data_IF_517748417847
#
_entry.id   IF_517748417847
#
_cell.length_a   1.000
_cell.length_b   1.000
_cell.length_c   1.000
_cell.angle_alpha   90.00
_cell.angle_beta   90.00
_cell.angle_gamma   90.00
#
_symmetry.space_group_name_H-M   'P 1'
#
loop_
_entity.id
_entity.type
_entity.pdbx_description
1 polymer ?
#
# COMPACT_ATOMS: atom_id res chain seq x y z
N UNK A 1 19.56 9.26 8.77
CA UNK A 1 20.71 9.21 9.72
C UNK A 1 21.06 10.23 9.35
N UNK A 2 22.11 10.58 8.50
CA UNK A 2 23.06 11.97 7.89
C UNK A 2 21.75 12.85 7.95
N UNK A 3 21.07 13.18 7.41
CA UNK A 3 20.16 14.01 7.52
C UNK A 3 19.45 14.57 8.99
N UNK A 4 19.31 13.71 9.76
CA UNK A 4 18.91 13.79 11.29
C UNK A 4 19.68 14.08 12.55
N UNK A 5 21.14 13.27 12.02
CA UNK A 5 22.03 14.05 12.54
C UNK A 5 22.96 15.06 12.15
N UNK A 6 22.38 16.11 11.17
CA UNK A 6 22.98 17.11 10.68
C UNK A 6 24.75 17.09 10.88
N UNK A 7 25.34 16.08 10.11
CA UNK A 7 26.38 15.40 9.92
C UNK A 7 27.09 15.95 8.62
N UNK A 8 28.40 16.35 8.20
CA UNK A 8 28.58 16.86 7.55
C UNK A 8 29.81 15.74 6.73
N UNK A 9 30.36 15.73 5.74
CA UNK A 9 31.92 15.14 5.44
C UNK A 9 33.20 16.06 6.08
N UNK A 10 33.85 14.93 6.24
CA UNK A 10 34.86 15.04 6.85
C UNK A 10 34.57 15.63 8.11
N UNK A 11 33.37 15.42 8.63
CA UNK A 11 33.41 15.84 10.57
C UNK A 11 33.75 14.14 11.23
N UNK A 12 34.50 14.67 12.69
CA UNK A 12 34.75 13.00 13.65
C UNK A 12 33.81 12.54 14.27
N UNK A 13 33.80 11.29 14.16
CA UNK A 13 32.44 10.82 14.50
C UNK A 13 33.12 9.85 15.80
N UNK A 14 32.85 10.03 16.92
CA UNK A 14 33.32 9.26 18.32
C UNK A 14 32.62 8.58 18.18
N UNK A 15 33.03 6.67 18.55
CA UNK A 15 32.28 5.58 18.81
C UNK A 15 32.75 4.89 20.03
N UNK A 16 31.98 4.60 20.73
CA UNK A 16 32.17 3.69 22.05
C UNK A 16 31.68 2.14 21.57
N UNK A 17 33.19 1.18 21.38
CA UNK A 17 33.08 -0.09 20.97
C UNK A 17 33.94 -0.79 22.11
N UNK A 18 32.99 -1.83 22.83
CA UNK A 18 33.33 -2.61 23.92
C UNK A 18 33.97 -1.59 25.15
N UNK A 19 33.62 -0.64 25.03
CA UNK A 19 34.39 0.55 26.42
C UNK A 19 35.39 1.09 25.99
N UNK A 20 35.99 1.29 24.28
CA UNK A 20 36.98 2.16 24.29
C UNK A 20 36.51 3.35 23.15
N UNK A 21 36.55 4.04 23.40
CA UNK A 21 36.37 5.74 22.34
C UNK A 21 37.39 5.20 21.31
N UNK A 22 36.74 5.39 20.17
CA UNK A 22 37.04 5.46 18.50
C UNK A 22 36.76 6.68 17.76
N UNK A 23 37.51 7.59 17.33
CA UNK A 23 37.37 8.42 16.23
C UNK A 23 37.44 8.20 14.94
N UNK A 24 36.43 8.10 14.35
CA UNK A 24 36.47 7.74 12.39
C UNK A 24 35.81 9.49 12.03
N UNK A 25 36.65 9.67 10.98
CA UNK A 25 36.34 10.83 10.26
C UNK A 25 35.14 10.32 9.05
N UNK A 26 34.01 10.82 8.50
CA UNK A 26 33.30 10.77 7.46
C UNK A 26 33.45 10.81 6.31
N UNK A 27 34.36 9.93 5.39
CA UNK A 27 34.50 9.61 4.07
C UNK A 27 33.64 9.96 2.99
N UNK A 28 32.22 9.46 3.52
CA UNK A 28 30.73 9.51 2.07
C UNK A 28 29.99 8.66 3.10
N UNK A 29 29.21 9.09 2.18
CA UNK A 29 27.45 9.32 2.70
C UNK A 29 26.96 8.03 1.42
N UNK A 30 25.85 7.29 1.47
CA UNK A 30 25.59 6.37 1.26
C UNK A 30 23.66 6.11 1.57
N UNK A 31 23.34 6.31 0.15
CA UNK A 31 21.71 5.76 0.17
C UNK A 31 21.88 3.88 0.45
N UNK A 32 20.64 4.00 1.73
CA UNK A 32 20.97 2.33 1.88
C UNK A 32 19.10 2.01 1.61
N UNK A 33 18.66 1.20 1.18
CA UNK A 33 17.53 0.87 0.89
C UNK A 33 16.97 -0.82 1.18
N UNK A 34 16.71 -0.37 2.11
CA UNK A 34 16.47 -1.65 3.14
C UNK A 34 14.76 -2.85 2.26
N UNK A 35 14.49 -2.39 1.48
CA UNK A 35 13.41 -2.97 0.87
C UNK A 35 14.03 -4.15 0.23
N UNK A 36 15.33 -4.67 -0.03
CA UNK A 36 15.33 -5.98 -0.68
C UNK A 36 15.67 -7.22 1.07
N UNK A 37 16.11 -6.67 1.98
CA UNK A 37 16.01 -7.59 3.11
C UNK A 37 17.48 -7.91 3.08
N UNK A 38 18.31 -7.67 2.34
CA UNK A 38 19.83 -8.09 3.19
C UNK A 38 20.11 -7.03 4.26
N UNK A 39 21.51 -7.52 4.41
CA UNK A 39 22.06 -7.13 5.61
C UNK A 39 22.76 -5.73 5.04
N UNK A 40 22.26 -4.41 5.72
CA UNK A 40 22.67 -3.45 5.46
C UNK A 40 22.66 -3.25 6.76
N UNK A 41 23.96 -2.10 6.92
CA UNK A 41 24.11 -1.39 8.21
C UNK A 41 24.46 0.27 8.06
N UNK A 42 23.80 1.37 8.88
CA UNK A 42 24.23 2.65 8.71
C UNK A 42 25.27 2.74 8.67
N UNK A 43 26.33 2.50 8.98
CA UNK A 43 27.87 2.66 9.55
C UNK A 43 28.59 1.71 8.63
N UNK A 44 29.94 2.02 7.64
CA UNK A 44 30.63 0.79 7.51
C UNK A 44 32.04 1.17 8.08
N UNK A 45 32.98 0.53 8.69
CA UNK A 45 33.98 0.70 8.65
C UNK A 45 35.20 0.21 7.69
N UNK A 46 36.38 0.82 8.29
CA UNK A 46 37.54 0.20 7.15
C UNK A 46 37.96 -1.34 7.33
N UNK A 47 38.01 -2.09 7.10
CA UNK A 47 38.58 -3.84 6.91
C UNK A 47 39.15 -3.97 7.44
N UNK A 48 40.26 -3.52 7.60
CA UNK A 48 41.40 -3.34 8.24
C UNK A 48 41.74 -3.32 9.51
N UNK A 49 40.89 -2.25 9.59
CA UNK A 49 40.07 -1.61 11.77
C UNK A 49 39.63 -2.96 12.15
N UNK A 50 38.38 -2.97 11.02
CA UNK A 50 37.54 -4.15 11.92
C UNK A 50 37.59 -5.38 11.83
N UNK A 51 39.01 -6.12 11.40
CA UNK A 51 39.86 -7.47 11.82
C UNK A 51 39.89 -7.11 12.83
N UNK A 52 40.86 -5.76 13.77
CA UNK A 52 41.28 -5.96 15.46
C UNK A 52 40.59 -5.75 16.39
N UNK A 53 38.88 -5.47 16.11
CA UNK A 53 37.94 -5.63 17.21
C UNK A 53 36.89 -7.26 17.23
N UNK A 54 36.37 -7.12 18.48
CA UNK A 54 36.17 -8.44 18.21
C UNK A 54 34.62 -8.44 17.69
N UNK A 55 34.06 -9.54 16.76
CA UNK A 55 32.85 -9.08 15.28
C UNK A 55 32.53 -10.65 15.54
N UNK A 56 31.26 -10.19 15.07
CA UNK A 56 30.67 -11.44 14.61
C UNK A 56 30.34 -11.41 13.21
N UNK A 57 29.54 -12.85 12.44
CA UNK A 57 29.84 -12.54 10.69
C UNK A 57 28.10 -12.84 10.61
N UNK A 58 27.78 -12.26 9.71
CA UNK A 58 26.16 -11.94 8.95
C UNK A 58 26.49 -12.40 7.69
N UNK A 59 25.53 -13.21 7.40
CA UNK A 59 25.22 -13.71 5.95
C UNK A 59 23.89 -13.53 5.41
N UNK A 60 23.21 -13.43 4.30
CA UNK A 60 22.19 -13.28 4.20
C UNK A 60 22.14 -14.16 3.04
N UNK A 61 21.21 -16.09 3.24
CA UNK A 61 20.86 -16.17 2.05
C UNK A 61 19.36 -16.55 1.93
N UNK A 62 19.46 -15.97 0.03
CA UNK A 62 18.40 -16.52 -0.06
C UNK A 62 18.05 -17.37 -1.42
N UNK A 63 17.01 -18.10 -0.71
CA UNK A 63 17.08 -19.75 -1.54
C UNK A 63 15.40 -19.11 -2.82
N UNK A 64 15.88 -20.38 -3.55
CA UNK A 64 14.66 -20.57 -4.57
C UNK A 64 13.91 -21.46 -4.27
N UNK A 65 13.60 -22.28 -3.45
CA UNK A 65 12.86 -23.42 -3.37
C UNK A 65 13.18 -23.37 -1.36
N UNK A 66 12.44 -22.81 -0.56
CA UNK A 66 12.39 -22.96 0.95
C UNK A 66 12.51 -23.79 1.11
N UNK A 67 11.75 -24.90 0.59
CA UNK A 67 11.56 -26.75 1.30
C UNK A 67 12.81 -27.01 1.46
N UNK A 68 13.65 -26.62 0.31
CA UNK A 68 14.66 -27.76 0.25
C UNK A 68 15.80 -27.23 1.08
N UNK A 69 15.35 -26.41 2.02
CA UNK A 69 16.80 -26.20 3.04
C UNK A 69 16.53 -26.50 4.69
N UNK A 70 17.34 -27.67 4.83
CA UNK A 70 17.06 -28.48 5.82
C UNK A 70 18.12 -27.58 6.95
N UNK A 71 17.10 -26.88 8.07
CA UNK A 71 17.69 -25.98 9.18
C UNK A 71 18.42 -27.09 10.31
N UNK A 72 17.74 -27.96 10.63
CA UNK A 72 18.42 -28.95 11.66
C UNK A 72 19.86 -29.88 10.91
N UNK A 73 20.26 -30.04 9.69
CA UNK A 73 20.94 -30.72 8.81
C UNK A 73 22.44 -29.54 9.12
N UNK A 74 22.08 -28.45 8.94
CA UNK A 74 22.94 -27.51 9.34
C UNK A 74 23.22 -26.90 10.82
N UNK A 75 22.61 -26.72 11.66
CA UNK A 75 23.29 -26.67 12.97
C UNK A 75 23.52 -27.41 13.47
N UNK A 76 23.72 -28.79 12.60
CA UNK A 76 24.60 -30.19 13.54
C UNK A 76 25.69 -30.16 12.48
N UNK A 77 25.83 -29.30 11.38
CA UNK A 77 27.08 -29.00 11.00
C UNK A 77 27.75 -27.68 11.48
N UNK A 78 26.77 -26.96 12.29
CA UNK A 78 27.64 -25.82 12.41
C UNK A 78 26.69 -24.99 14.05
N UNK A 79 27.08 -25.89 15.24
CA UNK A 79 26.33 -25.34 16.14
C UNK A 79 26.12 -23.87 16.87
N UNK A 80 27.53 -23.43 16.32
CA UNK A 80 26.97 -21.90 17.02
C UNK A 80 26.65 -21.17 16.09
N UNK A 81 26.03 -21.80 14.71
CA UNK A 81 25.35 -20.79 13.71
C UNK A 81 23.54 -20.44 14.36
N UNK A 82 23.58 -18.90 14.29
CA UNK A 82 22.10 -18.54 14.88
C UNK A 82 21.32 -18.10 13.46
N UNK A 83 20.12 -18.88 12.91
CA UNK A 83 19.46 -18.78 11.65
C UNK A 83 17.96 -17.85 12.30
N UNK A 84 18.13 -16.63 11.10
CA UNK A 84 16.48 -15.79 11.32
C UNK A 84 15.80 -16.27 10.02
N UNK A 85 14.55 -17.40 10.16
CA UNK A 85 14.02 -17.33 9.37
C UNK A 85 12.88 -15.88 9.08
N UNK A 86 13.69 -15.21 7.99
CA UNK A 86 12.75 -13.96 7.59
C UNK A 86 11.57 -14.35 6.68
N UNK A 87 11.59 -14.90 6.22
CA UNK A 87 10.21 -15.49 5.59
C UNK A 87 8.86 -15.90 5.94
N UNK A 88 8.82 -16.57 7.02
CA UNK A 88 7.77 -16.77 8.08
C UNK A 88 7.56 -15.74 8.55
N UNK A 89 8.32 -14.67 8.95
CA UNK A 89 7.62 -12.89 9.41
C UNK A 89 7.01 -12.33 8.54
N UNK A 90 7.40 -12.63 7.26
CA UNK A 90 6.48 -11.88 6.04
C UNK A 90 5.54 -12.59 5.84
N UNK A 91 5.33 -13.90 5.72
CA UNK A 91 3.99 -14.59 5.68
C UNK A 91 2.93 -14.41 6.20
N UNK A 92 3.79 -13.92 7.49
CA UNK A 92 2.54 -13.44 8.90
C UNK A 92 1.97 -12.24 8.34
N UNK A 93 3.15 -10.95 8.47
CA UNK A 93 2.57 -10.18 8.09
C UNK A 93 1.34 -9.95 6.69
N UNK A 94 1.82 -10.70 5.37
CA UNK A 94 0.99 -10.79 5.24
C UNK A 94 -0.59 -11.14 4.66
N UNK A 95 -0.05 -12.03 5.86
CA UNK A 95 -1.38 -12.74 6.28
C UNK A 95 -2.18 -11.71 7.29
N UNK A 96 -1.55 -11.11 7.84
CA UNK A 96 -2.82 -9.82 8.60
C UNK A 96 -2.93 -9.01 7.51
N UNK A 97 -2.24 -8.31 6.65
CA UNK A 97 -2.74 -8.02 5.68
C UNK A 97 -3.78 -8.32 4.75
N UNK A 98 -3.60 -9.47 4.24
CA UNK A 98 -4.63 -9.82 3.07
C UNK A 98 -6.53 -9.92 4.26
N UNK A 99 -6.09 -10.21 5.65
CA UNK A 99 -7.34 -10.07 6.65
C UNK A 99 -7.59 -8.54 6.81
N UNK A 100 -7.06 -7.55 6.49
CA UNK A 100 -7.38 -6.45 6.60
C UNK A 100 -8.36 -6.27 5.01
N UNK A 101 -7.62 -6.81 4.17
CA UNK A 101 -8.24 -6.36 3.11
C UNK A 101 -9.09 -7.06 2.71
N UNK A 102 -9.86 -8.48 2.99
CA UNK A 102 -11.15 -8.76 3.26
C UNK A 102 -11.73 -8.26 3.79
N UNK A 103 -11.33 -7.74 5.23
CA UNK A 103 -12.35 -6.78 5.95
C UNK A 103 -13.09 -5.40 5.00
N UNK A 104 -12.04 -4.73 4.29
CA UNK A 104 -12.37 -3.91 3.63
C UNK A 104 -13.14 -4.07 2.39
N UNK A 105 -12.86 -4.98 2.07
CA UNK A 105 -13.43 -5.09 0.47
C UNK A 105 -15.12 -5.73 1.13
N UNK A 106 -15.28 -6.36 2.45
CA UNK A 106 -16.90 -6.43 3.17
C UNK A 106 -17.18 -6.06 3.49
N UNK A 107 -16.50 -4.59 3.87
CA UNK A 107 -17.33 -3.35 4.25
C UNK A 107 -17.42 -2.33 3.05
N UNK A 108 -16.75 -2.72 2.42
CA UNK A 108 -17.18 -1.45 0.65
C UNK A 108 -18.41 -2.23 0.10
N UNK A 109 -18.63 -3.75 0.27
CA UNK A 109 -19.38 -4.72 -0.40
C UNK A 109 -20.91 -4.20 0.12
N UNK A 110 -21.03 -4.01 1.59
CA UNK A 110 -21.96 -3.67 2.43
C UNK A 110 -22.49 -1.97 2.04
N UNK A 111 -21.61 -1.12 2.11
CA UNK A 111 -21.39 -0.01 1.91
C UNK A 111 -22.34 0.28 0.30
N UNK A 112 -21.71 -0.52 -0.26
CA UNK A 112 -22.45 -0.24 -2.20
C UNK A 112 -24.00 -0.66 -1.85
N UNK A 113 -24.41 -1.69 -1.09
CA UNK A 113 -25.86 -2.41 -0.66
C UNK A 113 -26.67 -0.78 -0.12
N UNK A 114 -26.08 -0.31 0.74
CA UNK A 114 -26.55 0.52 1.64
C UNK A 114 -26.81 2.10 0.61
N UNK A 115 -25.71 2.08 -0.09
CA UNK A 115 -25.84 3.03 -1.26
C UNK A 115 -26.91 3.25 -2.27
N UNK A 116 -27.03 1.88 -2.54
CA UNK A 116 -28.00 1.41 -3.59
C UNK A 116 -29.63 1.21 -2.66
N UNK A 117 -29.88 1.15 -1.80
CA UNK A 117 -30.76 1.19 -0.88
C UNK A 117 -31.49 2.73 -0.88
N UNK A 118 -30.27 3.59 -0.50
CA UNK A 118 -30.64 4.85 -0.15
C UNK A 118 -31.06 6.18 -1.86
N UNK A 119 -30.18 5.20 -2.54
CA UNK A 119 -30.72 6.12 -4.33
C UNK A 119 -31.82 5.34 -4.37
N UNK A 120 -32.13 4.46 -4.03
CA UNK A 120 -33.79 3.64 -4.53
C UNK A 120 -34.97 4.16 -3.71
N UNK A 121 -34.12 5.30 -2.31
CA UNK A 121 -35.38 5.71 -1.55
C UNK A 121 -35.48 6.89 -1.69
N UNK A 122 -34.26 7.88 -2.29
CA UNK A 122 -34.34 9.08 -2.98
C UNK A 122 -34.92 9.34 -4.23
N UNK A 123 -34.90 7.96 -5.32
CA UNK A 123 -35.65 8.43 -6.35
C UNK A 123 -37.58 7.65 -6.05
N UNK A 124 -37.46 6.95 -5.21
CA UNK A 124 -39.31 7.13 -4.63
C UNK A 124 -39.59 8.13 -4.46
N UNK A 125 -38.92 9.26 -3.40
CA UNK A 125 -39.35 10.45 -3.48
C UNK A 125 -39.48 11.05 -4.40
N UNK A 126 -38.73 11.24 -4.96
CA UNK A 126 -38.64 12.33 -6.05
C UNK A 126 -39.51 12.16 -7.20
N UNK A 127 -39.67 11.03 -7.58
CA UNK A 127 -41.20 10.03 -8.33
C UNK A 127 -42.51 11.24 -8.43
N UNK A 128 -42.59 11.28 -6.94
CA UNK A 128 -43.98 12.09 -6.83
C UNK A 128 -43.68 13.24 -7.17
N UNK A 129 -42.73 14.08 -7.29
CA UNK A 129 -42.97 15.16 -7.79
C UNK A 129 -42.66 14.99 -9.44
N UNK A 130 -41.82 14.53 -10.03
CA UNK A 130 -41.58 14.23 -10.71
C UNK A 130 -43.33 13.56 -12.26
N UNK A 131 -44.11 13.12 -11.44
CA UNK A 131 -45.32 12.41 -11.97
C UNK A 131 -46.22 13.95 -12.27
N UNK A 132 -46.05 15.30 -11.25
CA UNK A 132 -46.55 16.06 -11.96
C UNK A 132 -46.48 16.89 -13.36
N UNK A 133 -44.58 16.78 -12.98
CA UNK A 133 -44.09 17.22 -14.38
C UNK A 133 -43.98 16.82 -15.34
N UNK A 134 -44.02 15.37 -15.32
CA UNK A 134 -44.54 14.42 -16.87
C UNK A 134 -45.87 14.61 -17.09
N UNK A 135 -47.17 14.70 -15.91
CA UNK A 135 -48.35 15.94 -17.02
C UNK A 135 -48.31 16.54 -17.59
N UNK A 136 -47.24 17.89 -16.80
CA UNK A 136 -47.55 18.87 -17.59
C UNK A 136 -47.38 18.64 -18.70
N UNK A 137 -45.81 18.19 -19.15
CA UNK A 137 -45.07 18.12 -20.47
C UNK A 137 -46.60 16.83 -21.00
N UNK A 138 -46.99 16.32 -20.67
CA UNK A 138 -48.13 15.59 -21.68
C UNK A 138 -49.17 16.57 -22.11
N UNK A 139 -49.34 17.72 -21.21
CA UNK A 139 -50.89 19.01 -21.45
C UNK A 139 -49.94 19.80 -22.48
N UNK A 140 -48.68 20.11 -22.35
CA UNK A 140 -47.86 21.01 -23.56
C UNK A 140 -48.02 19.91 -24.94
N UNK A 141 -48.30 18.59 -25.02
CA UNK A 141 -48.34 18.22 -26.35
C UNK A 141 -47.18 16.77 -26.49
N UNK A 142 -45.96 17.14 -25.66
CA UNK A 142 -44.61 16.30 -25.46
C UNK A 142 -45.40 14.74 -25.65
N UNK A 143 -44.48 14.03 -26.75
CA UNK A 143 -44.79 12.38 -26.73
C UNK A 143 -44.21 11.82 -25.37
N UNK A 144 -44.43 10.27 -25.12
CA UNK A 144 -44.34 9.60 -24.21
C UNK A 144 -42.32 9.43 -24.72
N UNK A 145 -41.88 9.33 -25.62
CA UNK A 145 -40.59 8.67 -25.63
C UNK A 145 -39.77 10.37 -25.67
N UNK A 146 -39.94 11.66 -25.95
CA UNK A 146 -39.65 12.77 -25.39
C UNK A 146 -39.23 13.00 -24.08
N UNK A 147 -40.50 12.84 -23.21
CA UNK A 147 -40.51 13.23 -22.07
C UNK A 147 -39.16 11.86 -21.32
N UNK A 148 -39.05 10.68 -21.55
CA UNK A 148 -38.26 9.76 -20.95
C UNK A 148 -36.72 10.22 -21.71
N UNK A 149 -36.88 10.64 -22.87
CA UNK A 149 -35.30 11.24 -23.22
C UNK A 149 -34.83 12.58 -22.11
N UNK A 150 -35.86 13.31 -22.22
CA UNK A 150 -35.57 14.40 -21.01
C UNK A 150 -35.13 14.29 -19.65
N UNK A 151 -36.25 12.68 -19.17
CA UNK A 151 -35.63 12.61 -17.60
C UNK A 151 -34.38 11.52 -17.34
N UNK A 152 -33.89 11.04 -18.95
CA UNK A 152 -32.68 10.20 -19.08
C UNK A 152 -31.19 11.02 -19.15
N UNK A 153 -31.52 12.69 -19.90
CA UNK A 153 -31.15 13.34 -19.97
C UNK A 153 -30.18 13.59 -18.55
N UNK A 154 -31.19 14.48 -17.76
CA UNK A 154 -31.19 15.02 -16.47
C UNK A 154 -30.53 14.15 -15.47
N UNK A 155 -30.83 12.88 -15.18
CA UNK A 155 -30.57 11.79 -14.62
C UNK A 155 -28.81 12.09 -14.84
N UNK A 156 -28.41 11.41 -16.34
CA UNK A 156 -26.98 11.68 -16.94
C UNK A 156 -26.53 12.82 -16.06
N UNK A 157 -26.43 13.83 -16.24
CA UNK A 157 -25.90 14.80 -16.01
C UNK A 157 -25.59 14.67 -14.54
N UNK A 158 -26.61 14.47 -13.61
CA UNK A 158 -26.64 14.22 -11.86
C UNK A 158 -25.63 13.25 -11.52
N UNK A 159 -25.39 12.00 -12.16
CA UNK A 159 -24.76 11.28 -12.34
C UNK A 159 -23.12 11.22 -12.33
N UNK A 160 -22.85 12.61 -14.15
CA UNK A 160 -21.82 12.27 -13.86
C UNK A 160 -21.48 13.60 -12.91
N UNK A 161 -22.08 14.52 -12.80
CA UNK A 161 -21.27 15.72 -11.50
C UNK A 161 -21.10 14.62 -10.19
N UNK A 162 -21.68 13.79 -9.93
CA UNK A 162 -21.41 12.49 -8.65
C UNK A 162 -20.29 11.96 -9.08
N UNK A 163 -20.36 11.24 -10.09
CA UNK A 163 -19.05 10.76 -10.63
C UNK A 163 -17.59 11.10 -10.25
N UNK A 164 -17.77 12.62 -10.82
CA UNK A 164 -16.67 13.21 -11.01
C UNK A 164 -16.15 14.05 -9.41
N UNK A 165 -17.03 13.96 -8.78
CA UNK A 165 -16.91 14.77 -6.89
C UNK A 165 -16.27 13.77 -6.65
N UNK A 166 -16.94 12.37 -6.44
CA UNK A 166 -16.52 10.88 -6.13
C UNK A 166 -14.82 10.60 -6.14
N UNK A 167 -14.55 11.13 -8.07
CA UNK A 167 -13.41 10.26 -8.33
C UNK A 167 -12.27 11.83 -7.99
N UNK A 168 -12.51 13.09 -7.52
CA UNK A 168 -12.25 14.26 -7.29
C UNK A 168 -11.42 14.02 -5.40
N UNK A 169 -12.45 13.46 -4.78
CA UNK A 169 -12.29 12.99 -3.60
C UNK A 169 -11.36 11.47 -3.73
N UNK A 170 -11.32 10.90 -3.93
CA UNK A 170 -10.95 9.24 -3.72
C UNK A 170 -9.21 9.72 -4.37
N UNK A 171 -8.93 10.62 -5.39
CA UNK A 171 -7.89 11.32 -5.55
C UNK A 171 -7.22 11.69 -4.76
N UNK A 172 -7.76 12.40 -4.62
CA UNK A 172 -7.44 13.61 -3.20
C UNK A 172 -6.91 12.60 -1.92
N UNK A 173 -8.04 12.23 -1.31
CA UNK A 173 -7.70 11.42 -0.06
C UNK A 173 -6.89 10.23 -0.02
N UNK A 174 -6.44 9.67 -1.44
CA UNK A 174 -5.83 8.78 -1.62
C UNK A 174 -4.12 8.55 -1.80
N UNK A 175 -3.93 9.95 -2.73
CA UNK A 175 -2.30 11.20 -2.68
C UNK A 175 -2.14 11.23 -1.39
N UNK A 176 -3.31 12.33 -0.22
CA UNK A 176 -2.87 12.24 1.06
C UNK A 176 -2.57 11.13 2.04
N UNK A 177 -3.69 10.15 1.74
CA UNK A 177 -2.87 8.97 3.03
C UNK A 177 -1.70 8.66 2.57
N UNK A 178 -1.28 8.15 1.04
CA UNK A 178 -0.27 7.75 0.63
C UNK A 178 1.08 8.91 0.97
N UNK A 179 1.09 9.69 0.75
CA UNK A 179 2.08 10.53 0.56
C UNK A 179 2.51 11.28 2.09
N UNK A 180 1.24 11.27 2.61
CA UNK A 180 1.49 11.60 4.76
C UNK A 180 1.27 10.57 5.71
N UNK A 181 1.19 9.69 5.21
CA UNK A 181 0.69 8.73 5.89
C UNK A 181 1.86 7.18 5.87
N UNK A 182 1.83 6.66 4.67
CA UNK A 182 2.49 5.97 4.13
C UNK A 182 4.14 6.30 4.42
N UNK A 183 4.23 7.95 3.59
CA UNK A 183 5.49 8.27 2.62
C UNK A 183 6.05 7.36 1.68
N UNK A 184 4.98 6.87 0.94
CA UNK A 184 5.15 6.28 0.10
C UNK A 184 4.82 7.06 -1.76
N UNK A 185 5.20 6.63 -2.58
CA UNK A 185 4.99 7.21 -4.01
C UNK A 185 3.88 6.97 -4.06
N UNK A 186 2.86 8.11 -4.60
CA UNK A 186 1.30 7.60 -5.08
C UNK A 186 1.65 7.25 -5.96
N UNK A 187 0.74 6.07 -6.83
CA UNK A 187 0.80 5.90 -8.36
C UNK A 187 -0.83 5.20 -8.61
N UNK A 188 -1.34 6.07 -9.30
CA UNK A 188 -2.69 5.49 -10.33
C UNK A 188 -2.24 4.74 -11.52
N UNK A 189 -2.41 3.32 -10.33
CA UNK A 189 -2.58 2.06 -11.21
C UNK A 189 -4.14 1.76 -11.80
N UNK A 190 -4.32 2.44 -13.37
CA UNK A 190 -6.15 2.21 -14.08
C UNK A 190 -6.06 0.40 -13.95
N UNK A 191 -5.00 -0.01 -14.12
CA UNK A 191 -5.01 -1.67 -14.45
C UNK A 191 -5.59 -2.19 -13.48
N UNK A 192 -4.63 -2.18 -12.08
CA UNK A 192 -4.83 -2.44 -10.56
C UNK A 192 -6.65 -2.35 -10.82
N UNK A 193 -7.05 -1.33 -11.10
CA UNK A 193 -8.36 -0.98 -10.68
C UNK A 193 -9.76 -2.37 -11.17
N UNK A 194 -9.07 -2.46 -13.03
CA UNK A 194 -9.76 -3.08 -13.70
C UNK A 194 -9.40 -4.86 -13.07
N UNK A 195 -8.49 -4.79 -12.81
CA UNK A 195 -7.63 -6.52 -12.14
C UNK A 195 -8.19 -7.12 -10.81
N UNK A 196 -8.47 -5.74 -10.02
CA UNK A 196 -9.01 -6.01 -8.39
C UNK A 196 -10.36 -6.93 -8.33
N UNK A 197 -10.85 -6.37 -9.50
CA UNK A 197 -12.40 -6.40 -9.49
C UNK A 197 -12.71 -7.96 -10.29
N UNK A 198 -11.71 -8.52 -10.98
CA UNK A 198 -11.65 -9.95 -11.54
C UNK A 198 -10.02 -10.85 -10.76
N UNK A 199 -8.95 -10.55 -9.89
CA UNK A 199 -9.12 -11.37 -9.00
C UNK A 199 -9.29 -11.87 -8.10
N UNK A 200 -10.47 -12.54 -8.39
CA UNK A 200 -11.11 -13.29 -7.54
C UNK A 200 -10.11 -14.65 -7.60
N UNK A 201 -10.63 -14.73 -8.98
CA UNK A 201 -10.04 -16.23 -9.26
C UNK A 201 -8.36 -16.37 -10.07
N UNK A 202 -6.92 -15.49 -9.47
CA UNK A 202 -6.02 -15.64 -9.68
C UNK A 202 -5.60 -16.45 -8.65
N UNK A 203 -5.32 -15.97 -7.48
CA UNK A 203 -4.48 -16.03 -6.09
C UNK A 203 -4.49 -17.78 -6.21
N UNK A 204 -5.25 -18.49 -6.59
CA UNK A 204 -5.15 -19.88 -6.43
C UNK A 204 -4.62 -20.49 -7.17
N UNK A 205 -3.76 -19.74 -8.41
CA UNK A 205 -2.94 -20.59 -9.20
C UNK A 205 -1.13 -19.62 -9.47
N UNK A 206 -0.39 -19.80 -8.52
CA UNK A 206 0.64 -20.18 -8.92
C UNK A 206 1.75 -19.49 -7.03
#
# INVERSE_FOLDING_TARGET
MAKDFNIELGDIFTLNIYGREIDGEIVNFREVDYRDLSINFAMLFNPQFAKKIPHEYLATAKFKNPDNFDETKMLEVLPSLSMIKIADYLNKVTSVLNKVFIAVTLISGVTIVIGLIVISSAIMVQGKVKEYQNLVFKILGFSKKEIIFSSLIEFIIIFISVILIAIFFAVIGSKFIMENIFELVWQLDFKVLIYLGAIRNYSNNK
#
